data_IF_949538683906
#
_entry.id   IF_949538683906
#
_cell.length_a   1.000
_cell.length_b   1.000
_cell.length_c   1.000
_cell.angle_alpha   90.00
_cell.angle_beta   90.00
_cell.angle_gamma   90.00
#
_symmetry.space_group_name_H-M   'P 1'
#
loop_
_entity.id
_entity.type
_entity.pdbx_description
1 polymer ?
#
# COMPACT_ATOMS: atom_id res chain seq x y z
N UNK A 1 23.62 -37.76 24.75
CA UNK A 1 23.70 -37.06 23.80
C UNK A 1 23.09 -36.04 23.95
N UNK A 2 23.37 -34.55 24.42
CA UNK A 2 22.88 -33.17 24.49
C UNK A 2 22.12 -33.05 23.43
N UNK A 3 20.66 -33.19 22.80
CA UNK A 3 19.59 -32.84 21.94
C UNK A 3 19.87 -30.95 22.13
N UNK A 4 20.40 -30.30 21.28
CA UNK A 4 20.68 -29.05 20.91
C UNK A 4 19.25 -28.41 20.56
N UNK A 5 18.24 -28.06 21.05
CA UNK A 5 17.45 -27.76 21.10
C UNK A 5 17.71 -26.63 19.90
N UNK A 6 17.28 -26.56 18.73
CA UNK A 6 17.59 -25.20 17.87
C UNK A 6 16.34 -23.78 18.49
N UNK A 7 17.10 -22.89 19.29
CA UNK A 7 16.15 -22.27 19.14
C UNK A 7 15.58 -21.54 17.69
N UNK A 8 14.36 -21.46 18.05
CA UNK A 8 13.31 -21.11 16.78
C UNK A 8 14.25 -19.85 16.55
N UNK A 9 14.80 -19.22 15.72
CA UNK A 9 14.72 -18.47 15.31
C UNK A 9 13.60 -17.20 14.54
N UNK A 10 13.47 -15.87 15.13
CA UNK A 10 12.64 -15.09 14.56
C UNK A 10 13.11 -14.62 13.28
N UNK A 11 12.18 -14.81 12.05
CA UNK A 11 12.34 -14.18 10.73
C UNK A 11 12.89 -13.14 10.77
N UNK A 12 12.37 -12.02 11.32
CA UNK A 12 12.61 -10.53 11.87
C UNK A 12 14.26 -10.26 12.25
N UNK A 13 14.60 -11.17 13.19
CA UNK A 13 15.78 -11.09 13.69
C UNK A 13 16.56 -11.84 12.73
N UNK A 14 16.58 -12.67 12.14
CA UNK A 14 17.76 -13.33 10.92
C UNK A 14 17.71 -12.37 9.56
N UNK A 15 16.48 -11.60 9.19
CA UNK A 15 16.81 -10.66 8.48
C UNK A 15 17.48 -9.47 8.47
N UNK A 16 17.40 -9.21 9.66
CA UNK A 16 18.21 -7.49 10.51
C UNK A 16 19.72 -8.37 10.46
N UNK A 17 19.70 -9.51 11.05
CA UNK A 17 21.50 -10.23 10.87
C UNK A 17 22.11 -9.95 9.35
N UNK A 18 21.09 -10.82 8.38
CA UNK A 18 21.41 -10.71 6.88
C UNK A 18 21.48 -9.34 6.31
N UNK A 19 21.14 -8.60 6.53
CA UNK A 19 20.95 -7.36 6.28
C UNK A 19 21.36 -6.08 6.80
N UNK A 20 22.06 -4.94 5.85
CA UNK A 20 22.54 -3.91 6.75
C UNK A 20 21.94 -2.76 6.75
N UNK A 21 20.84 -3.03 6.71
CA UNK A 21 19.74 -2.00 6.68
C UNK A 21 18.66 -2.40 6.49
N UNK A 22 17.54 -1.75 7.68
CA UNK A 22 16.40 -2.59 7.97
C UNK A 22 15.02 -1.13 8.39
N UNK A 23 14.36 -0.64 7.16
CA UNK A 23 13.58 0.38 7.41
C UNK A 23 11.98 0.02 7.39
N UNK A 24 11.15 0.79 7.25
CA UNK A 24 9.54 0.67 7.46
C UNK A 24 9.36 0.84 6.13
N UNK A 25 8.33 -0.01 5.67
CA UNK A 25 7.68 -0.14 4.38
C UNK A 25 6.28 -1.07 3.81
N UNK A 26 5.53 -0.86 3.00
CA UNK A 26 4.30 -0.80 2.96
C UNK A 26 4.48 -1.70 1.62
N UNK A 27 3.93 -2.91 1.56
CA UNK A 27 3.56 -3.59 0.63
C UNK A 27 2.04 -3.90 0.19
N UNK A 28 1.75 -3.59 -1.02
CA UNK A 28 0.13 -3.65 -1.80
C UNK A 28 0.36 -4.70 -2.46
N UNK A 29 -0.96 -5.83 -2.26
CA UNK A 29 -1.02 -7.33 -2.91
C UNK A 29 -2.33 -7.01 -3.16
N UNK A 30 -2.18 -7.44 -4.50
CA UNK A 30 -3.53 -7.57 -5.84
C UNK A 30 -3.72 -8.74 -6.42
N UNK A 31 -5.16 -9.38 -6.26
CA UNK A 31 -5.84 -9.77 -7.44
C UNK A 31 -7.39 -9.64 -7.86
N UNK A 32 -6.97 -8.99 -8.98
CA UNK A 32 -8.24 -8.65 -9.81
C UNK A 32 -8.49 -9.27 -11.47
N UNK A 33 -8.07 -10.67 -11.75
CA UNK A 33 -7.98 -11.17 -12.68
C UNK A 33 -6.47 -11.45 -13.16
N UNK A 34 -5.63 -10.06 -12.26
CA UNK A 34 -4.39 -9.73 -12.52
C UNK A 34 -3.31 -10.00 -11.14
N UNK A 35 -2.24 -10.80 -10.99
CA UNK A 35 -1.89 -10.59 -9.57
C UNK A 35 -0.61 -9.53 -9.66
N UNK A 36 -0.52 -8.64 -9.04
CA UNK A 36 0.45 -7.89 -8.91
C UNK A 36 1.34 -6.85 -7.16
N UNK A 37 2.13 -6.73 -7.10
CA UNK A 37 2.77 -5.86 -6.19
C UNK A 37 3.14 -4.70 -6.30
N UNK A 38 3.14 -3.68 -5.72
CA UNK A 38 3.19 -2.55 -5.24
C UNK A 38 4.05 -2.35 -3.56
N UNK A 39 5.19 -2.13 -3.96
CA UNK A 39 6.32 -1.83 -2.07
C UNK A 39 7.00 -0.35 -2.31
N UNK A 40 5.94 0.28 -1.02
CA UNK A 40 6.88 1.52 -0.69
C UNK A 40 7.71 1.83 0.32
N UNK A 41 8.73 2.12 0.35
CA UNK A 41 10.14 2.05 1.14
C UNK A 41 10.53 4.07 1.68
N UNK A 42 9.40 5.15 2.15
CA UNK A 42 9.90 6.37 2.31
C UNK A 42 10.99 6.30 2.79
N UNK A 43 11.47 5.56 3.18
CA UNK A 43 12.87 6.33 4.42
C UNK A 43 14.20 6.10 3.22
N UNK A 44 14.25 5.68 2.05
CA UNK A 44 15.06 5.58 0.80
C UNK A 44 14.59 6.16 -0.10
N UNK A 45 12.63 6.60 -0.19
CA UNK A 45 12.55 6.89 -1.55
C UNK A 45 12.50 6.08 -2.46
N UNK A 46 11.68 5.25 -2.81
CA UNK A 46 11.52 4.51 -3.47
C UNK A 46 10.47 3.44 -3.53
N UNK A 47 9.86 2.93 -4.77
CA UNK A 47 8.33 2.18 -5.03
C UNK A 47 9.01 1.36 -5.93
N UNK A 48 8.74 0.19 -5.10
CA UNK A 48 8.68 -1.47 -6.90
C UNK A 48 7.11 -1.12 -7.29
N UNK A 49 6.54 -1.24 -8.31
CA UNK A 49 5.53 -1.27 -8.46
C UNK A 49 5.81 -2.48 -10.28
N UNK A 50 5.22 -3.40 -10.34
CA UNK A 50 4.34 -4.26 -11.24
C UNK A 50 3.07 -3.86 -12.11
N UNK A 51 2.90 -2.27 -11.80
CA UNK A 51 1.90 -1.82 -12.71
C UNK A 51 0.67 -1.57 -11.85
N UNK A 52 0.38 -2.43 -11.17
CA UNK A 52 -1.20 -1.89 -9.81
C UNK A 52 -1.22 -1.08 -8.89
N UNK A 53 -2.08 -0.17 -8.51
CA UNK A 53 -2.57 0.59 -7.13
C UNK A 53 -3.40 0.76 -6.64
N UNK A 54 -3.70 -0.82 -6.57
CA UNK A 54 -5.23 -0.85 -5.50
C UNK A 54 -4.45 -2.08 -4.43
N UNK A 55 -4.98 -2.45 -3.59
CA UNK A 55 -4.74 -3.63 -3.10
C UNK A 55 -5.03 -3.52 -1.85
N UNK A 56 -4.47 -4.40 -0.90
CA UNK A 56 -3.93 -4.76 0.97
C UNK A 56 -2.77 -4.87 1.15
N UNK A 57 -2.65 -3.90 2.13
CA UNK A 57 -1.28 -3.69 2.69
C UNK A 57 -1.11 -4.65 4.21
N UNK A 58 -0.40 -5.32 4.17
CA UNK A 58 0.65 -5.83 5.64
C UNK A 58 1.60 -4.21 5.82
N UNK A 59 2.14 -4.06 6.56
CA UNK A 59 2.60 -2.64 6.83
C UNK A 59 4.17 -3.82 7.49
N UNK A 60 5.22 -3.33 7.09
CA UNK A 60 6.33 -4.37 7.71
C UNK A 60 7.87 -4.03 7.53
N UNK A 61 8.55 -4.64 7.76
CA UNK A 61 9.84 -3.69 7.65
C UNK A 61 11.04 -4.35 6.05
N UNK A 62 11.34 -3.44 5.06
CA UNK A 62 12.38 -3.65 4.36
C UNK A 62 13.72 -4.02 4.81
N UNK A 63 14.57 -5.01 4.26
CA UNK A 63 15.63 -5.60 4.19
C UNK A 63 16.24 -5.65 3.19
N UNK A 64 17.51 -4.49 2.76
CA UNK A 64 18.68 -4.34 2.09
C UNK A 64 20.27 -3.98 2.25
N UNK A 65 21.13 -4.40 1.05
CA UNK A 65 22.56 -4.26 1.49
C UNK A 65 22.59 -2.84 0.92
N UNK A 66 22.74 -2.64 -0.64
CA UNK A 66 22.92 -1.27 -1.07
C UNK A 66 21.84 -1.11 -1.88
N UNK A 67 21.62 0.39 -1.83
CA UNK A 67 20.76 1.45 -2.52
C UNK A 67 20.57 1.51 -4.08
N UNK A 68 21.66 1.03 -4.57
CA UNK A 68 22.19 1.06 -6.34
C UNK A 68 21.31 -0.18 -7.15
N UNK A 69 21.49 -1.38 -6.21
CA UNK A 69 20.41 -2.46 -6.64
C UNK A 69 18.72 -2.33 -6.85
N UNK A 70 18.46 -1.26 -6.41
CA UNK A 70 17.26 -0.50 -6.78
C UNK A 70 17.31 0.22 -8.35
N UNK A 71 18.34 0.66 -8.71
CA UNK A 71 18.38 1.05 -10.29
C UNK A 71 18.47 -0.14 -11.57
N UNK A 72 19.10 -1.23 -11.06
CA UNK A 72 18.86 -2.18 -12.21
C UNK A 72 17.43 -2.42 -12.48
N UNK A 73 17.48 -3.06 -13.80
CA UNK A 73 16.30 -3.88 -14.64
C UNK A 73 16.56 -5.22 -14.77
N UNK A 74 15.15 -5.63 -14.65
CA UNK A 74 14.73 -6.98 -15.01
C UNK A 74 14.58 -7.77 -13.46
N UNK A 75 14.05 -6.72 -12.72
CA UNK A 75 14.03 -7.15 -11.01
C UNK A 75 12.81 -7.63 -11.12
N UNK A 76 12.60 -9.32 -10.63
CA UNK A 76 11.98 -9.71 -10.00
C UNK A 76 11.73 -10.09 -7.96
N UNK A 77 10.32 -10.20 -8.50
CA UNK A 77 9.77 -10.75 -6.96
C UNK A 77 9.26 -12.08 -6.74
N UNK A 78 9.76 -12.52 -5.35
CA UNK A 78 8.78 -13.36 -5.21
C UNK A 78 7.66 -13.13 -3.69
N UNK A 79 6.37 -13.51 -4.11
CA UNK A 79 5.83 -13.48 -2.58
C UNK A 79 5.55 -14.89 -1.91
N UNK A 80 5.48 -15.08 -0.83
CA UNK A 80 5.42 -16.05 0.07
C UNK A 80 4.11 -15.71 1.51
N UNK A 81 3.54 -16.25 1.50
CA UNK A 81 2.47 -16.49 2.96
C UNK A 81 3.35 -17.83 4.03
N UNK A 82 4.30 -16.39 4.65
CA UNK A 82 5.30 -17.36 5.76
C UNK A 82 4.75 -17.06 6.80
N UNK A 83 4.72 -18.66 8.17
CA UNK A 83 4.22 -18.43 9.40
C UNK A 83 5.35 -17.92 10.14
N UNK A 84 5.45 -17.01 10.66
CA UNK A 84 6.67 -17.38 12.21
C UNK A 84 6.42 -18.13 13.33
N UNK A 85 7.76 -18.80 13.43
CA UNK A 85 7.61 -19.86 14.20
C UNK A 85 7.79 -19.50 15.91
N UNK A 86 8.44 -18.04 16.34
CA UNK A 86 8.46 -17.96 17.18
C UNK A 86 7.15 -17.67 17.94
N UNK A 87 5.75 -16.65 17.20
CA UNK A 87 4.60 -16.07 17.68
C UNK A 87 3.51 -16.08 16.94
N UNK A 88 3.83 -17.74 16.02
CA UNK A 88 2.32 -17.97 15.10
C UNK A 88 1.73 -17.34 13.98
N UNK A 89 2.64 -15.69 13.90
CA UNK A 89 2.02 -15.10 13.12
C UNK A 89 2.23 -15.14 12.06
N UNK A 90 0.84 -15.12 10.76
CA UNK A 90 1.41 -15.02 9.32
C UNK A 90 1.66 -13.43 8.99
N UNK A 91 2.92 -14.01 8.27
CA UNK A 91 3.38 -12.37 7.35
C UNK A 91 3.65 -12.64 6.28
N UNK A 92 3.70 -11.81 5.25
CA UNK A 92 3.59 -11.47 4.22
C UNK A 92 5.48 -11.63 3.84
N UNK A 93 5.68 -12.70 3.30
CA UNK A 93 7.75 -11.81 3.22
C UNK A 93 7.53 -12.11 1.46
N UNK A 94 8.43 -11.04 0.88
CA UNK A 94 8.60 -10.63 -0.63
C UNK A 94 10.02 -11.29 -0.63
N UNK A 95 10.83 -11.35 -1.62
CA UNK A 95 11.70 -11.39 -2.05
C UNK A 95 12.24 -10.80 -3.60
N UNK A 96 13.04 -9.68 -3.53
CA UNK A 96 13.58 -9.14 -4.87
C UNK A 96 14.82 -10.11 -5.15
N UNK A 97 15.21 -9.69 -6.76
CA UNK A 97 16.62 -10.79 -7.11
C UNK A 97 16.46 -10.33 -8.47
N UNK A 98 17.05 -10.34 -9.35
CA UNK A 98 17.22 -10.32 -10.63
C UNK A 98 17.57 -11.77 -11.30
N UNK A 99 18.31 -12.71 -11.03
CA UNK A 99 18.44 -14.00 -11.97
C UNK A 99 17.90 -14.94 -11.04
N UNK A 100 18.21 -15.25 -9.74
CA UNK A 100 17.73 -16.29 -9.12
C UNK A 100 17.29 -15.91 -7.71
N UNK A 101 16.70 -16.26 -7.05
CA UNK A 101 16.28 -16.43 -6.00
C UNK A 101 17.48 -16.56 -4.29
N UNK A 102 18.16 -17.72 -4.96
CA UNK A 102 19.40 -17.08 -3.73
C UNK A 102 20.35 -16.18 -4.12
N UNK A 103 19.82 -15.22 -4.59
CA UNK A 103 20.72 -14.11 -4.57
C UNK A 103 19.75 -12.56 -4.46
N UNK A 104 19.26 -12.87 -3.31
CA UNK A 104 18.34 -11.89 -2.92
C UNK A 104 18.88 -10.66 -2.36
N UNK A 105 18.81 -9.60 -3.29
CA UNK A 105 19.32 -8.05 -2.52
C UNK A 105 18.41 -7.61 -1.95
N UNK A 106 17.09 -7.79 -1.35
CA UNK A 106 16.39 -6.96 -0.95
C UNK A 106 15.46 -7.77 -0.19
N UNK A 107 14.54 -8.10 0.95
CA UNK A 107 13.40 -8.39 1.43
C UNK A 107 12.33 -8.11 1.85
N UNK A 108 11.17 -8.16 2.02
CA UNK A 108 10.34 -7.69 2.95
C UNK A 108 9.65 -8.13 3.79
N UNK A 109 9.00 -8.13 5.36
CA UNK A 109 8.69 -8.96 5.80
C UNK A 109 7.78 -8.29 6.85
N UNK A 110 6.63 -8.25 6.61
CA UNK A 110 5.29 -7.58 7.04
C UNK A 110 4.30 -8.82 8.05
N UNK A 111 3.99 -8.48 9.12
CA UNK A 111 2.91 -9.06 9.82
C UNK A 111 1.55 -9.32 8.63
N UNK A 112 1.14 -10.19 8.53
CA UNK A 112 -0.26 -10.22 7.42
C UNK A 112 -1.66 -10.70 8.01
N UNK A 113 -1.39 -9.98 8.64
CA UNK A 113 -2.95 -10.38 9.83
C UNK A 113 -4.40 -10.65 9.04
N UNK A 114 -4.60 -10.14 7.87
CA UNK A 114 -5.63 -10.01 6.71
C UNK A 114 -5.42 -11.47 5.81
N UNK A 115 -4.57 -11.76 5.86
CA UNK A 115 -3.92 -13.09 4.91
C UNK A 115 -4.21 -12.67 3.83
N UNK A 116 -3.48 -11.80 3.23
CA UNK A 116 -3.52 -11.11 2.11
C UNK A 116 -2.67 -11.58 1.15
N UNK A 117 -1.84 -12.35 1.46
CA UNK A 117 -1.28 -13.30 0.31
C UNK A 117 -2.25 -14.44 -0.18
N UNK A 118 -2.37 -15.11 0.57
CA UNK A 118 -3.31 -16.06 0.48
C UNK A 118 -4.97 -15.27 -0.37
N UNK A 119 -5.50 -14.64 0.01
CA UNK A 119 -6.65 -13.72 -0.46
C UNK A 119 -6.14 -12.86 -1.79
N UNK A 120 -4.82 -12.98 -2.42
CA UNK A 120 -4.92 -12.54 -3.19
C UNK A 120 -4.48 -13.57 -4.50
N UNK A 121 -4.11 -15.01 -4.06
CA UNK A 121 -3.49 -16.20 -4.53
C UNK A 121 -1.81 -16.16 -4.91
N UNK A 122 -1.36 -15.03 -4.06
CA UNK A 122 0.30 -14.70 -4.02
C UNK A 122 1.22 -15.90 -3.43
N UNK A 123 0.54 -16.94 -2.54
CA UNK A 123 1.70 -17.31 -2.30
C UNK A 123 2.21 -18.40 -3.19
N UNK A 124 3.90 -18.06 -2.98
CA UNK A 124 4.98 -18.57 -3.74
C UNK A 124 4.65 -17.80 -5.52
N UNK A 125 3.97 -16.69 -5.33
CA UNK A 125 3.94 -16.61 -6.98
C UNK A 125 5.15 -15.81 -7.32
N UNK A 126 5.65 -15.62 -8.01
CA UNK A 126 6.58 -15.26 -9.37
C UNK A 126 5.98 -13.86 -10.12
N UNK A 127 6.75 -12.45 -10.11
CA UNK A 127 6.50 -11.75 -10.82
C UNK A 127 7.90 -10.56 -11.17
N UNK A 128 7.42 -9.48 -12.14
CA UNK A 128 8.79 -8.57 -13.01
C UNK A 128 8.03 -7.51 -12.46
N UNK A 129 9.15 -6.37 -12.01
CA UNK A 129 8.80 -4.94 -11.57
C UNK A 129 9.56 -3.93 -12.23
N UNK A 130 9.79 -2.98 -11.18
CA UNK A 130 10.22 -1.96 -11.27
C UNK A 130 10.85 -1.03 -9.85
N UNK A 131 11.81 -1.07 -9.75
CA UNK A 131 11.94 0.61 -8.92
C UNK A 131 11.87 1.45 -9.73
N UNK A 132 11.19 2.53 -8.69
CA UNK A 132 11.11 3.96 -8.83
C UNK A 132 11.40 4.77 -7.95
N UNK A 133 12.01 6.12 -8.37
CA UNK A 133 11.89 7.33 -7.18
C UNK A 133 10.61 7.44 -6.60
N UNK A 134 10.07 7.41 -5.06
CA UNK A 134 8.51 8.05 -4.42
C UNK A 134 9.18 9.51 -4.50
N UNK A 135 8.88 10.32 -5.50
CA UNK A 135 8.89 11.74 -5.52
C UNK A 135 7.03 11.91 -4.91
N UNK A 136 6.70 11.75 -3.44
CA UNK A 136 5.51 12.01 -3.60
C UNK A 136 5.66 13.34 -2.40
N UNK A 137 4.91 14.55 -2.90
CA UNK A 137 4.73 15.34 -1.85
C UNK A 137 3.41 14.65 -0.67
N UNK A 138 3.24 15.28 0.46
CA UNK A 138 2.42 14.73 1.21
C UNK A 138 2.03 16.46 2.10
N UNK A 139 0.87 16.12 2.33
CA UNK A 139 -0.01 17.30 2.39
C UNK A 139 -1.27 16.70 3.73
N UNK A 140 -1.53 17.54 4.78
CA UNK A 140 -2.51 17.18 5.72
C UNK A 140 -3.76 17.74 4.94
N UNK A 141 -4.76 16.14 5.24
CA UNK A 141 -6.35 16.33 4.75
C UNK A 141 -7.36 16.44 5.39
N UNK A 142 -8.10 17.11 5.09
CA UNK A 142 -9.96 16.53 6.26
C UNK A 142 -10.79 16.16 4.99
N UNK A 143 -11.24 14.54 5.38
CA UNK A 143 -12.63 14.22 4.64
C UNK A 143 -13.74 14.73 5.70
N UNK A 144 -14.36 14.94 5.06
CA UNK A 144 -15.84 15.65 5.90
C UNK A 144 -17.54 14.43 4.66
N UNK A 145 -18.47 14.26 5.44
CA UNK A 145 -19.39 14.28 4.72
C UNK A 145 -20.65 14.26 5.79
N UNK A 146 -21.67 14.81 5.68
CA UNK A 146 -22.79 14.62 6.96
C UNK A 146 -23.99 13.77 6.40
N UNK A 147 -24.21 13.16 7.32
CA UNK A 147 -25.57 12.23 7.04
C UNK A 147 -26.90 12.61 6.18
N UNK A 148 -26.72 13.58 6.13
CA UNK A 148 -27.94 14.27 4.82
C UNK A 148 -27.65 14.68 3.71
N UNK A 149 -25.84 14.80 3.41
CA UNK A 149 -25.55 14.56 2.78
C UNK A 149 -24.98 13.94 1.49
N UNK A 150 -25.36 13.86 0.27
CA UNK A 150 -24.47 12.97 -0.98
C UNK A 150 -23.03 13.33 -0.99
N UNK A 151 -22.68 14.43 -0.47
CA UNK A 151 -21.22 14.89 -1.03
C UNK A 151 -20.70 14.63 0.32
N UNK A 152 -19.43 13.88 -0.71
CA UNK A 152 -17.91 13.96 0.27
C UNK A 152 -17.01 14.86 0.10
N UNK A 153 -17.08 15.81 0.88
CA UNK A 153 -15.37 16.63 0.38
C UNK A 153 -13.93 16.67 1.22
N UNK A 154 -13.09 16.39 0.45
CA UNK A 154 -11.92 16.14 0.65
C UNK A 154 -10.92 17.41 0.98
N UNK A 155 -10.64 17.84 1.77
CA UNK A 155 -10.00 19.34 1.93
C UNK A 155 -8.59 19.29 2.37
N UNK A 156 -7.96 19.86 1.54
CA UNK A 156 -6.03 19.82 1.85
C UNK A 156 -5.58 21.44 2.13
N UNK A 157 -5.94 21.89 2.87
CA UNK A 157 -5.67 23.29 3.29
C UNK A 157 -4.17 24.07 2.95
N UNK A 158 -3.45 22.94 3.18
CA UNK A 158 -1.74 23.52 2.74
C UNK A 158 -1.30 23.64 1.10
N UNK A 159 -2.23 22.99 0.46
CA UNK A 159 -2.23 23.11 -1.22
C UNK A 159 -3.28 24.02 -1.68
N UNK A 160 -3.96 24.38 -1.32
CA UNK A 160 -5.66 25.09 -1.34
C UNK A 160 -6.38 24.13 -2.24
N UNK A 161 -6.29 23.34 -1.88
CA UNK A 161 -6.96 21.83 -2.84
C UNK A 161 -8.53 21.46 -2.22
N UNK A 162 -9.38 21.50 -2.94
CA UNK A 162 -10.52 20.17 -2.32
C UNK A 162 -11.21 19.70 -3.44
N UNK A 163 -11.00 18.52 -3.20
CA UNK A 163 -11.63 17.46 -3.55
C UNK A 163 -13.29 17.11 -3.41
N UNK A 164 -14.13 17.11 -4.19
CA UNK A 164 -15.84 16.88 -4.04
C UNK A 164 -16.45 16.10 -5.33
N UNK A 165 -16.29 14.31 -4.15
CA UNK A 165 -17.18 13.67 -4.48
C UNK A 165 -18.30 13.40 -4.22
N UNK A 166 -18.98 12.75 -5.77
CA UNK A 166 -20.85 12.97 -5.23
C UNK A 166 -21.00 11.29 -4.84
N UNK A 167 -21.51 10.92 -3.71
CA UNK A 167 -21.79 9.67 -3.80
C UNK A 167 -23.35 9.14 -4.40
N UNK A 168 -22.92 9.18 -5.99
CA UNK A 168 -23.87 8.46 -6.63
C UNK A 168 -24.57 6.83 -6.09
N UNK A 169 -23.54 5.93 -5.48
CA UNK A 169 -23.83 4.75 -5.15
C UNK A 169 -24.57 4.56 -4.51
N UNK A 170 -24.74 5.77 -3.31
CA UNK A 170 -25.01 5.76 -1.83
C UNK A 170 -24.43 4.81 -1.17
N UNK A 171 -23.01 4.73 -0.99
CA UNK A 171 -21.79 3.72 -0.30
C UNK A 171 -22.11 4.29 1.10
N UNK A 172 -22.21 5.60 1.23
CA UNK A 172 -21.96 6.02 2.67
C UNK A 172 -23.57 6.88 2.92
N UNK A 173 -24.81 6.08 2.58
CA UNK A 173 -26.10 6.65 2.74
C UNK A 173 -26.30 6.82 3.92
N UNK A 174 -27.04 8.12 4.49
CA UNK A 174 -27.27 8.33 6.36
C UNK A 174 -25.92 8.27 7.07
N UNK A 175 -25.08 7.97 6.68
CA UNK A 175 -23.67 7.96 7.70
C UNK A 175 -23.18 9.15 7.55
N UNK A 176 -22.87 10.06 8.76
CA UNK A 176 -21.57 10.99 9.19
C UNK A 176 -20.07 10.70 8.90
N UNK A 177 -19.35 11.58 8.42
CA UNK A 177 -17.85 10.87 8.46
C UNK A 177 -17.03 12.19 8.45
N UNK A 178 -16.18 11.98 9.39
CA UNK A 178 -15.16 12.68 9.62
C UNK A 178 -13.86 12.93 10.29
N UNK A 179 -12.59 12.53 8.74
CA UNK A 179 -11.48 11.64 8.99
C UNK A 179 -10.17 12.67 8.85
N UNK A 180 -9.21 12.66 9.86
CA UNK A 180 -8.00 13.34 9.40
C UNK A 180 -6.75 12.56 8.62
N UNK A 181 -6.29 12.84 8.34
CA UNK A 181 -4.96 12.15 7.26
C UNK A 181 -4.10 12.96 6.40
N UNK A 182 -3.53 12.48 5.50
CA UNK A 182 -2.12 12.73 4.84
C UNK A 182 -2.95 12.48 3.45
N UNK A 183 -2.88 13.61 2.58
CA UNK A 183 -2.73 12.84 0.94
C UNK A 183 -0.89 12.94 0.22
N UNK A 184 -0.91 11.56 -0.12
CA UNK A 184 0.25 11.78 -0.45
C UNK A 184 0.11 12.11 -2.48
N UNK A 185 1.05 12.38 -3.31
CA UNK A 185 1.01 12.89 -4.21
C UNK A 185 1.90 13.38 -5.04
N UNK A 186 2.05 12.76 -6.79
CA UNK A 186 3.30 12.81 -7.18
C UNK A 186 3.63 14.23 -7.51
N UNK A 187 2.75 15.11 -7.90
CA UNK A 187 2.74 16.44 -7.88
C UNK A 187 1.59 17.09 -8.13
N UNK A 188 1.66 19.06 -7.25
CA UNK A 188 0.43 19.72 -6.78
C UNK A 188 -0.60 19.65 -7.80
N UNK A 189 -0.09 19.94 -9.29
CA UNK A 189 -0.99 20.19 -10.60
C UNK A 189 -1.63 18.52 -10.91
N UNK A 190 -0.80 17.78 -10.65
CA UNK A 190 -1.43 16.47 -10.81
C UNK A 190 -2.59 16.55 -9.99
N UNK A 191 -2.72 16.21 -8.57
CA UNK A 191 -3.69 16.06 -7.86
C UNK A 191 -5.36 16.24 -8.49
N UNK A 192 -5.22 17.62 -8.75
CA UNK A 192 -6.69 18.16 -9.53
C UNK A 192 -7.37 17.95 -10.79
N UNK A 193 -6.16 16.39 -11.47
CA UNK A 193 -6.52 15.84 -12.67
C UNK A 193 -7.61 14.90 -11.87
N UNK A 194 -7.52 14.27 -10.56
CA UNK A 194 -8.45 13.31 -10.40
C UNK A 194 -9.71 12.74 -10.53
N UNK A 195 -10.28 12.24 -11.76
CA UNK A 195 -11.89 12.13 -12.31
C UNK A 195 -12.30 11.53 -11.57
N UNK A 196 -10.89 9.95 -10.76
CA UNK A 196 -11.90 8.95 -10.30
C UNK A 196 -11.46 8.67 -9.24
N UNK A 197 -11.89 8.33 -7.89
CA UNK A 197 -11.20 7.39 -7.30
C UNK A 197 -11.66 5.57 -6.54
N UNK A 198 -10.71 4.83 -6.23
CA UNK A 198 -10.89 3.77 -5.45
C UNK A 198 -10.78 3.97 -4.15
N UNK A 199 -11.87 3.02 -3.50
CA UNK A 199 -11.76 3.25 -1.99
C UNK A 199 -11.73 2.42 -1.14
N UNK A 200 -10.57 1.83 -0.05
CA UNK A 200 -10.58 0.97 0.61
C UNK A 200 -10.46 1.20 2.26
N UNK A 201 -10.52 0.50 3.09
CA UNK A 201 -11.09 0.91 4.54
C UNK A 201 -9.67 1.23 4.55
N UNK A 202 -8.60 1.39 4.38
CA UNK A 202 -7.33 2.14 4.84
C UNK A 202 -6.63 3.37 3.92
N UNK A 203 -7.50 3.81 2.93
CA UNK A 203 -6.94 4.62 1.79
C UNK A 203 -7.75 4.49 0.88
N UNK A 204 -8.25 6.06 -0.25
CA UNK A 204 -8.48 6.74 -1.52
C UNK A 204 -7.08 6.80 -1.71
N UNK A 205 -7.43 6.43 -3.31
CA UNK A 205 -6.86 6.37 -4.61
C UNK A 205 -7.49 6.95 -5.51
N UNK A 206 -7.13 8.22 -6.05
CA UNK A 206 -7.53 9.16 -7.09
C UNK A 206 -6.66 8.51 -8.42
N UNK A 207 -7.12 8.86 -9.30
CA UNK A 207 -6.44 8.47 -10.53
C UNK A 207 -7.51 9.61 -12.17
N UNK A 208 -6.88 10.01 -12.72
CA UNK A 208 -7.28 10.75 -14.05
C UNK A 208 -8.35 9.69 -15.00
N UNK A 209 -7.75 9.07 -15.40
CA UNK A 209 -8.15 8.19 -16.82
C UNK A 209 -9.46 7.41 -16.03
N UNK A 210 -9.40 6.30 -14.77
CA UNK A 210 -10.26 5.38 -14.53
C UNK A 210 -9.92 4.84 -12.82
N UNK A 211 -11.05 4.55 -12.37
CA UNK A 211 -11.07 3.82 -11.19
C UNK A 211 -10.03 2.51 -10.48
N UNK A 212 -9.28 2.27 -11.85
CA UNK A 212 -8.52 1.08 -11.80
C UNK A 212 -7.36 1.35 -12.72
N UNK A 213 -6.95 2.93 -12.68
CA UNK A 213 -5.97 3.17 -13.50
C UNK A 213 -4.42 2.53 -12.61
N UNK A 214 -3.61 2.63 -13.62
CA UNK A 214 -2.38 2.39 -13.26
C UNK A 214 -1.44 3.31 -13.03
N UNK A 215 -2.15 4.67 -13.15
CA UNK A 215 -1.59 5.83 -12.99
C UNK A 215 -2.70 6.86 -12.18
N UNK A 216 -2.04 6.77 -10.51
CA UNK A 216 -2.71 7.68 -9.75
C UNK A 216 -1.93 8.89 -9.27
N UNK A 217 -3.34 10.09 -9.32
CA UNK A 217 -2.72 11.77 -8.81
C UNK A 217 -2.56 11.78 -7.79
N UNK A 218 -2.85 10.78 -6.97
CA UNK A 218 -2.69 11.19 -4.78
C UNK A 218 -3.66 9.91 -4.94
N UNK A 219 -3.41 9.40 -3.19
CA UNK A 219 -4.10 8.90 -2.50
C UNK A 219 -3.82 9.30 -0.63
N UNK A 220 -4.71 9.16 -0.45
CA UNK A 220 -5.26 9.64 1.10
C UNK A 220 -5.30 8.64 2.08
N UNK A 221 -4.17 8.51 3.06
CA UNK A 221 -4.33 7.64 4.23
C UNK A 221 -4.97 8.48 5.63
N UNK A 222 -5.83 8.02 6.52
CA UNK A 222 -6.42 8.13 6.91
C UNK A 222 -5.52 8.40 8.65
N UNK A 223 -5.38 9.10 9.47
CA UNK A 223 -4.16 8.99 10.91
C UNK A 223 -5.01 7.71 11.54
N UNK A 224 -3.73 6.98 12.26
CA UNK A 224 -3.87 5.70 12.96
C UNK A 224 -4.96 5.84 14.18
N UNK A 225 -4.57 6.89 14.54
CA UNK A 225 -5.67 7.54 15.82
C UNK A 225 -7.32 7.78 15.16
N UNK A 226 -7.39 7.83 13.99
CA UNK A 226 -8.60 8.29 13.73
C UNK A 226 -9.68 7.32 14.42
N UNK A 227 -10.81 7.88 15.51
CA UNK A 227 -11.61 7.39 16.08
C UNK A 227 -12.49 6.61 15.24
N UNK A 228 -13.02 7.26 14.24
CA UNK A 228 -13.92 6.41 12.63
C UNK A 228 -12.88 6.64 11.59
N UNK A 229 -13.40 5.15 11.48
CA UNK A 229 -12.34 4.80 9.61
C UNK A 229 -14.05 5.02 9.21
N UNK A 230 -13.53 4.91 7.74
CA UNK A 230 -14.43 5.42 6.77
C UNK A 230 -15.79 4.24 6.49
N UNK A 231 -15.96 3.11 7.60
CA UNK A 231 -16.89 2.61 7.57
C UNK A 231 -17.34 1.23 6.70
N UNK A 232 -16.17 1.51 5.35
CA UNK A 232 -16.88 0.28 4.60
C UNK A 232 -16.27 -1.16 5.13
N UNK A 233 -16.41 -1.68 4.72
CA UNK A 233 -15.89 -3.36 5.09
C UNK A 233 -14.75 -3.64 3.90
N UNK A 234 -13.52 -4.10 4.84
CA UNK A 234 -12.50 -4.83 3.97
C UNK A 234 -12.16 -5.19 2.89
N UNK A 235 -13.73 -5.96 2.45
CA UNK A 235 -13.92 -6.97 1.37
C UNK A 235 -14.44 -6.25 0.62
N UNK A 236 -14.91 -5.01 0.40
CA UNK A 236 -15.71 -4.48 -0.77
C UNK A 236 -14.77 -2.94 -1.05
N UNK A 237 -14.05 -2.69 -2.41
CA UNK A 237 -13.61 -1.77 -3.36
C UNK A 237 -14.72 -0.92 -3.06
N UNK A 238 -15.07 0.14 -3.28
CA UNK A 238 -15.82 1.19 -3.78
C UNK A 238 -15.41 2.03 -4.85
N UNK A 239 -16.21 2.34 -5.43
CA UNK A 239 -15.82 3.25 -6.72
C UNK A 239 -16.28 4.50 -7.26
N UNK A 240 -15.45 5.43 -7.33
CA UNK A 240 -16.76 6.96 -7.70
C UNK A 240 -15.89 7.58 -8.46
N UNK A 241 -17.14 7.54 -9.60
CA UNK A 241 -16.93 8.32 -10.49
C UNK A 241 -17.29 10.07 -10.24
N UNK A 242 -17.08 10.84 -11.49
CA UNK A 242 -17.36 12.80 -10.79
C UNK A 242 -16.92 13.60 -10.21
N UNK A 243 -15.53 12.99 -10.07
CA UNK A 243 -14.51 13.64 -8.37
C UNK A 243 -14.14 15.15 -8.86
N UNK A 244 -14.46 16.12 -8.50
CA UNK A 244 -14.07 17.16 -9.30
C UNK A 244 -13.00 18.23 -7.83
N UNK A 245 -12.25 19.00 -8.34
CA UNK A 245 -11.16 19.33 -7.87
C UNK A 245 -11.29 20.82 -7.78
N UNK A 246 -11.10 21.31 -6.94
CA UNK A 246 -11.03 23.20 -6.94
C UNK A 246 -9.76 23.61 -6.25
#
# INVERSE_FOLDING_TARGET
RIRRYSTMSDKFSELRSHYKHAVQAEALLFNNGRRALRLEVPDIGKEFTDGLYIGKDPEGTFYYNYADNFDRTGIKYKTYRYVNKIDNKTCAWIKFYTESENQCFAEFLGVDADESVRGCNMDAYEGTGSWKDMNLGSVTCFIRKYDDQSRITISCPAIKATATITDTNNVLRGKSVKVGGNLHFKDIDTVKRGKYASYNNDRIVFYESTAVSTDFTAFFVPYESAQSTLEVSSASTAEFSSISWS
#
